data_IF_833106795102
#
_entry.id   IF_833106795102
#
_cell.length_a   1.000
_cell.length_b   1.000
_cell.length_c   1.000
_cell.angle_alpha   90.00
_cell.angle_beta   90.00
_cell.angle_gamma   90.00
#
_symmetry.space_group_name_H-M   'P 1'
#
loop_
_entity.id
_entity.type
_entity.pdbx_description
1 polymer ?
#
# COMPACT_ATOMS: atom_id res chain seq x y z
N UNK A 1 -12.54 -5.95 -12.26
CA UNK A 1 -11.50 -5.25 -11.76
C UNK A 1 -11.04 -3.91 -12.04
N UNK A 2 -11.41 -3.51 -13.49
CA UNK A 2 -11.11 -1.91 -13.40
C UNK A 2 -12.69 -0.94 -12.80
N UNK A 3 -13.49 -1.56 -12.87
CA UNK A 3 -15.07 -1.02 -11.62
C UNK A 3 -14.74 -0.86 -10.25
N UNK A 4 -13.66 -2.14 -9.78
CA UNK A 4 -13.08 -2.02 -8.45
C UNK A 4 -12.37 -0.76 -7.89
N UNK A 5 -11.47 -0.53 -8.71
CA UNK A 5 -10.55 0.35 -8.38
C UNK A 5 -11.13 1.46 -8.38
N UNK A 6 -11.76 1.63 -9.68
CA UNK A 6 -12.92 2.78 -9.59
C UNK A 6 -13.93 3.66 -8.33
N UNK A 7 -14.41 2.16 -7.96
CA UNK A 7 -15.20 2.29 -6.62
C UNK A 7 -14.26 2.72 -5.67
N UNK A 8 -12.93 2.05 -5.42
CA UNK A 8 -12.38 2.45 -4.04
C UNK A 8 -11.89 3.69 -4.10
N UNK A 9 -11.56 4.33 -5.16
CA UNK A 9 -11.34 5.39 -5.24
C UNK A 9 -11.92 6.57 -5.04
N UNK A 10 -13.75 6.31 -5.38
CA UNK A 10 -14.71 7.30 -5.44
C UNK A 10 -14.61 7.03 -3.51
N UNK A 11 -14.47 6.13 -2.94
CA UNK A 11 -14.77 5.97 -1.64
C UNK A 11 -13.64 6.80 -1.15
N UNK A 12 -12.78 7.04 -1.40
CA UNK A 12 -11.34 7.35 -0.38
C UNK A 12 -10.81 8.70 -0.88
N UNK A 13 -10.70 8.40 -1.95
CA UNK A 13 -9.45 9.74 -2.43
C UNK A 13 -10.85 11.10 -3.25
N UNK A 14 -11.47 10.18 -4.21
CA UNK A 14 -12.44 11.14 -5.20
C UNK A 14 -13.90 11.39 -4.92
N UNK A 15 -13.92 11.64 -2.84
CA UNK A 15 -15.40 11.70 -2.51
C UNK A 15 -16.07 12.83 -3.03
N UNK A 16 -16.86 12.98 -4.42
CA UNK A 16 -17.56 14.17 -4.42
C UNK A 16 -18.56 14.26 -3.79
N UNK A 17 -19.31 13.49 -3.16
CA UNK A 17 -20.63 13.23 -2.02
C UNK A 17 -20.86 12.42 -1.46
N UNK A 18 -21.34 12.29 -0.82
CA UNK A 18 -21.79 10.76 0.56
C UNK A 18 -22.80 10.13 -0.24
N UNK A 19 -23.44 10.37 -1.18
CA UNK A 19 -24.15 9.47 -1.90
C UNK A 19 -23.52 8.84 -3.28
N UNK A 20 -22.44 9.67 -3.83
CA UNK A 20 -21.15 8.99 -4.65
C UNK A 20 -20.41 7.53 -4.19
N UNK A 21 -19.77 8.21 -2.87
CA UNK A 21 -19.72 7.00 -2.03
C UNK A 21 -20.53 6.07 -1.29
N UNK A 22 -21.50 6.37 -1.15
CA UNK A 22 -22.34 4.90 -0.92
C UNK A 22 -22.85 3.74 -2.05
N UNK A 23 -23.24 4.95 -3.53
CA UNK A 23 -22.96 3.89 -4.31
C UNK A 23 -22.02 3.09 -4.90
N UNK A 24 -20.36 3.71 -4.79
CA UNK A 24 -19.29 2.79 -5.11
C UNK A 24 -19.76 1.78 -3.74
N UNK A 25 -19.80 1.93 -2.54
CA UNK A 25 -19.69 0.96 -1.62
C UNK A 25 -20.56 -0.31 -1.76
N UNK A 26 -21.95 -0.09 -1.79
CA UNK A 26 -22.95 -0.48 -2.52
C UNK A 26 -22.49 -1.41 -3.50
N UNK A 27 -21.75 -1.10 -4.54
CA UNK A 27 -21.12 -1.80 -5.66
C UNK A 27 -19.83 -2.85 -5.32
N UNK A 28 -19.37 -2.41 -4.29
CA UNK A 28 -18.22 -3.20 -3.83
C UNK A 28 -19.44 -4.27 -3.53
N UNK A 29 -19.58 -4.07 -2.55
CA UNK A 29 -20.91 -5.20 -1.78
C UNK A 29 -21.36 -6.17 -2.82
N UNK A 30 -22.53 -5.51 -3.71
CA UNK A 30 -22.88 -6.19 -4.91
C UNK A 30 -21.64 -6.96 -5.20
N UNK A 31 -20.43 -6.81 -5.49
CA UNK A 31 -19.65 -7.73 -6.42
C UNK A 31 -19.31 -9.22 -5.69
N UNK A 32 -19.64 -8.35 -4.19
CA UNK A 32 -18.81 -9.30 -2.83
C UNK A 32 -20.02 -10.64 -2.86
N UNK A 33 -21.65 -10.52 -2.83
CA UNK A 33 -23.00 -10.61 -2.88
C UNK A 33 -22.80 -11.38 -3.95
N UNK A 34 -22.41 -11.42 -5.07
CA UNK A 34 -22.45 -12.81 -6.32
C UNK A 34 -21.15 -13.34 -6.28
N UNK A 35 -20.38 -13.23 -5.63
CA UNK A 35 -18.43 -14.13 -5.69
C UNK A 35 -18.63 -15.40 -4.40
N UNK A 36 -19.16 -14.85 -3.41
CA UNK A 36 -19.09 -15.53 -1.83
C UNK A 36 -20.30 -16.76 -2.24
N UNK A 37 -21.52 -16.60 -2.82
CA UNK A 37 -22.33 -18.00 -2.70
C UNK A 37 -21.72 -18.50 -4.02
N UNK A 38 -20.75 -17.95 -4.97
CA UNK A 38 -20.75 -19.08 -6.06
C UNK A 38 -19.49 -20.14 -5.45
N UNK A 39 -18.57 -18.84 -4.64
CA UNK A 39 -17.34 -19.94 -3.66
C UNK A 39 -17.46 -20.68 -2.78
N UNK A 40 -18.97 -21.21 -2.23
CA UNK A 40 -19.42 -21.13 -1.19
C UNK A 40 -19.99 -22.73 -1.72
N UNK A 41 -20.80 -22.83 -3.19
CA UNK A 41 -21.07 -23.68 -3.90
C UNK A 41 -19.92 -24.17 -4.40
N UNK A 42 -18.81 -23.79 -4.80
CA UNK A 42 -17.76 -24.40 -5.73
C UNK A 42 -16.29 -24.03 -5.17
N UNK A 43 -15.80 -24.30 -3.80
CA UNK A 43 -14.86 -23.57 -3.15
C UNK A 43 -13.58 -24.01 -4.21
N UNK A 44 -12.94 -22.76 -4.35
CA UNK A 44 -11.24 -22.72 -4.87
C UNK A 44 -10.25 -22.90 -4.11
N UNK A 45 -9.28 -22.48 -4.66
CA UNK A 45 -7.61 -22.53 -3.77
C UNK A 45 -7.18 -20.60 -3.28
N UNK A 46 -8.74 -19.78 -3.84
CA UNK A 46 -8.27 -18.62 -3.66
C UNK A 46 -8.86 -17.96 -1.98
N UNK A 47 -8.44 -17.19 -1.65
CA UNK A 47 -9.29 -16.32 -0.44
C UNK A 47 -10.42 -16.38 0.07
N UNK A 48 -11.23 -16.12 -0.69
CA UNK A 48 -12.59 -16.42 0.19
C UNK A 48 -12.60 -17.52 0.02
N UNK A 49 -12.63 -18.62 -0.20
CA UNK A 49 -12.52 -20.05 -0.48
C UNK A 49 -12.14 -20.43 0.78
N UNK A 50 -10.99 -19.62 1.13
CA UNK A 50 -9.84 -19.96 2.45
C UNK A 50 -10.81 -19.52 3.60
N UNK A 51 -11.55 -18.46 3.66
CA UNK A 51 -12.37 -17.54 4.29
C UNK A 51 -13.13 -18.44 4.93
N UNK A 52 -13.67 -18.77 3.68
CA UNK A 52 -15.45 -20.13 3.95
C UNK A 52 -15.05 -21.21 5.10
N UNK A 53 -13.44 -21.74 4.97
CA UNK A 53 -13.35 -22.93 5.24
C UNK A 53 -12.67 -22.60 6.38
N UNK A 54 -12.71 -21.36 6.93
CA UNK A 54 -11.70 -20.73 8.19
C UNK A 54 -12.77 -20.93 9.56
N UNK A 55 -12.05 -21.20 10.69
CA UNK A 55 -12.51 -21.31 11.93
C UNK A 55 -11.53 -20.67 12.83
N UNK A 56 -12.74 -19.60 13.35
CA UNK A 56 -11.52 -19.31 14.79
C UNK A 56 -12.38 -19.54 15.92
N UNK A 57 -11.98 -20.16 17.04
CA UNK A 57 -12.64 -20.63 18.21
C UNK A 57 -13.58 -21.56 17.82
N UNK A 58 -12.63 -22.81 17.02
CA UNK A 58 -13.95 -23.93 16.67
C UNK A 58 -15.08 -23.50 15.82
N UNK A 59 -15.49 -22.11 16.04
CA UNK A 59 -16.42 -21.89 14.69
C UNK A 59 -16.47 -21.35 13.54
N UNK A 60 -16.89 -21.79 12.44
CA UNK A 60 -16.87 -21.10 11.31
C UNK A 60 -17.42 -19.16 11.45
N UNK A 61 -16.58 -18.51 10.36
CA UNK A 61 -17.20 -17.18 9.99
C UNK A 61 -18.37 -17.09 9.54
N UNK A 62 -18.65 -15.86 10.35
CA UNK A 62 -19.81 -15.54 9.70
C UNK A 62 -20.16 -14.81 8.29
N UNK A 63 -20.59 -14.54 7.91
CA UNK A 63 -21.15 -14.45 6.16
C UNK A 63 -20.74 -12.59 6.90
N UNK A 64 -21.32 -12.04 7.27
CA UNK A 64 -20.98 -10.68 7.91
C UNK A 64 -18.98 -10.09 8.16
N UNK A 65 -18.51 -11.32 8.34
CA UNK A 65 -17.28 -11.56 8.81
C UNK A 65 -16.72 -11.56 7.74
N UNK A 66 -16.36 -12.32 7.04
CA UNK A 66 -16.39 -12.59 5.56
C UNK A 66 -16.48 -11.72 4.31
N UNK A 67 -17.30 -11.13 4.54
CA UNK A 67 -17.65 -9.93 3.63
C UNK A 67 -16.98 -8.76 4.35
N UNK A 68 -16.49 -8.34 5.14
CA UNK A 68 -15.81 -7.56 6.52
C UNK A 68 -14.18 -7.92 5.89
N UNK A 69 -13.29 -9.13 6.02
CA UNK A 69 -12.06 -9.74 5.21
C UNK A 69 -12.30 -8.95 3.74
N UNK A 70 -12.86 -9.73 3.30
CA UNK A 70 -13.01 -9.13 1.70
C UNK A 70 -12.94 -7.75 1.51
N UNK A 71 -13.49 -7.17 2.09
CA UNK A 71 -13.79 -5.76 2.01
C UNK A 71 -11.89 -5.13 2.68
N UNK A 72 -11.69 -5.38 3.68
CA UNK A 72 -10.58 -4.74 4.62
C UNK A 72 -9.50 -4.69 3.30
N UNK A 73 -9.69 -6.23 2.80
CA UNK A 73 -8.28 -6.28 1.54
C UNK A 73 -8.18 -5.91 0.42
N UNK A 74 -9.67 -5.65 -0.16
CA UNK A 74 -9.58 -4.72 -0.91
C UNK A 74 -9.24 -3.36 -1.13
N UNK A 75 -9.57 -2.71 0.03
CA UNK A 75 -9.05 -1.32 0.39
C UNK A 75 -7.47 -1.53 0.53
N UNK A 76 -6.85 -2.38 1.29
CA UNK A 76 -5.91 -2.35 2.36
C UNK A 76 -4.48 -2.44 0.92
N UNK A 77 -4.91 -3.24 -0.04
CA UNK A 77 -4.54 -4.13 -1.22
C UNK A 77 -4.11 -3.21 -2.02
N UNK A 78 -4.93 -2.49 -2.52
CA UNK A 78 -4.77 -1.30 -4.05
C UNK A 78 -4.48 0.02 -4.26
N UNK A 79 -4.11 0.81 -2.72
CA UNK A 79 -3.81 1.96 -3.32
C UNK A 79 -2.37 2.00 -2.24
N UNK A 80 -2.43 1.58 -1.22
CA UNK A 80 -1.08 1.26 -0.44
C UNK A 80 0.34 1.06 -1.40
N UNK A 81 0.25 0.28 -2.52
CA UNK A 81 1.35 -0.54 -3.08
C UNK A 81 1.61 0.20 -4.17
N UNK A 82 -0.04 0.92 -4.60
CA UNK A 82 0.11 1.68 -6.10
C UNK A 82 1.09 2.88 -5.99
N UNK A 83 0.61 3.38 -4.45
CA UNK A 83 1.21 4.81 -4.05
C UNK A 83 3.04 4.32 -4.03
N UNK A 84 3.25 3.37 -3.37
CA UNK A 84 4.57 3.13 -3.51
C UNK A 84 5.22 3.30 -3.89
N UNK A 85 4.96 2.03 -5.17
CA UNK A 85 5.48 2.16 -6.53
C UNK A 85 5.76 3.61 -7.53
N UNK A 86 4.95 3.99 -7.35
CA UNK A 86 4.39 5.76 -7.47
C UNK A 86 5.69 6.40 -7.24
N UNK A 87 5.70 6.58 -6.18
CA UNK A 87 6.64 7.33 -5.21
C UNK A 87 8.29 6.61 -5.58
N UNK A 88 8.37 5.96 -5.73
CA UNK A 88 9.77 5.43 -6.00
C UNK A 88 9.98 5.42 -7.14
N UNK A 89 9.34 5.22 -8.25
CA UNK A 89 9.50 5.99 -9.53
C UNK A 89 9.83 7.13 -9.90
N UNK A 90 9.16 7.91 -8.93
CA UNK A 90 9.28 9.67 -8.60
C UNK A 90 10.98 9.95 -8.38
N UNK A 91 11.08 8.92 -7.48
CA UNK A 91 12.48 9.40 -6.56
C UNK A 91 13.35 8.51 -7.70
N UNK A 92 13.32 7.73 -8.37
CA UNK A 92 14.54 7.52 -9.99
C UNK A 92 14.15 8.33 -10.28
N UNK A 93 13.30 8.69 -10.86
CA UNK A 93 13.46 9.82 -12.01
C UNK A 93 13.99 11.38 -11.74
N UNK A 94 14.21 11.50 -10.31
CA UNK A 94 14.16 12.39 -10.15
C UNK A 94 16.07 12.48 -9.93
N UNK A 95 16.65 11.37 -10.13
CA UNK A 95 18.23 10.98 -9.50
C UNK A 95 18.73 9.99 -11.37
N UNK A 96 19.66 10.42 -11.51
CA UNK A 96 20.14 9.74 -12.87
C UNK A 96 20.80 8.64 -12.06
N UNK A 97 21.83 9.05 -11.13
CA UNK A 97 22.49 8.19 -10.50
C UNK A 97 22.15 7.10 -9.86
N UNK A 98 20.49 7.20 -8.93
CA UNK A 98 19.93 6.62 -8.66
C UNK A 98 19.72 5.59 -9.64
N UNK A 99 18.99 5.98 -10.78
CA UNK A 99 18.45 5.29 -11.48
C UNK A 99 19.78 4.16 -12.28
N UNK A 100 20.36 5.03 -12.90
CA UNK A 100 21.94 3.84 -13.26
C UNK A 100 22.29 2.70 -12.82
N UNK A 101 22.42 3.61 -11.12
CA UNK A 101 22.45 2.22 -10.11
C UNK A 101 21.91 1.38 -10.14
N UNK A 102 20.36 1.22 -9.96
CA UNK A 102 19.64 0.48 -9.96
C UNK A 102 19.47 -0.42 -11.15
N UNK A 103 19.53 0.02 -12.06
CA UNK A 103 19.50 -0.38 -13.53
C UNK A 103 20.60 -1.75 -13.28
N UNK A 104 21.85 -1.00 -13.51
CA UNK A 104 23.36 -2.03 -12.68
C UNK A 104 23.18 -2.91 -11.93
N UNK A 105 22.83 -2.37 -10.45
CA UNK A 105 22.43 -3.73 -9.49
C UNK A 105 20.95 -3.55 -9.04
N UNK A 106 20.05 -4.35 -9.92
CA UNK A 106 18.84 -4.86 -9.50
C UNK A 106 18.13 -4.87 -8.12
N UNK A 107 19.58 -5.95 -7.93
CA UNK A 107 19.06 -6.80 -5.81
C UNK A 107 18.96 -5.48 -5.52
N UNK A 108 19.33 -4.44 -5.72
CA UNK A 108 19.45 -3.52 -4.69
C UNK A 108 18.08 -2.38 -4.49
N UNK A 109 16.94 -2.73 -5.61
CA UNK A 109 15.56 -2.22 -5.64
C UNK A 109 15.28 -2.45 -4.31
N UNK A 110 15.43 -3.71 -3.33
CA UNK A 110 15.19 -4.29 -2.42
C UNK A 110 15.29 -2.61 -1.51
N UNK A 111 16.45 -2.60 -1.08
CA UNK A 111 17.10 -1.49 -0.38
C UNK A 111 16.23 -0.19 -1.03
N UNK A 112 16.25 -0.14 -2.06
CA UNK A 112 15.18 1.51 -2.14
C UNK A 112 14.07 1.09 -2.05
N UNK A 113 13.56 -0.28 -2.00
CA UNK A 113 11.56 -0.27 -1.49
C UNK A 113 11.62 0.02 0.02
N UNK A 114 12.73 -0.02 0.69
CA UNK A 114 12.55 -0.45 2.04
C UNK A 114 12.98 1.42 2.65
N UNK A 115 13.65 2.08 1.64
CA UNK A 115 14.14 3.43 1.91
C UNK A 115 12.67 4.27 1.54
N UNK A 116 12.06 4.35 0.44
CA UNK A 116 10.81 4.87 -0.34
C UNK A 116 9.63 4.59 0.73
N UNK A 117 9.94 3.56 1.54
CA UNK A 117 8.48 3.06 2.57
C UNK A 117 8.64 3.98 3.90
N UNK A 118 9.81 4.06 4.48
CA UNK A 118 10.38 5.11 5.05
C UNK A 118 9.90 6.35 4.83
N UNK A 119 10.47 6.62 3.80
CA UNK A 119 10.32 8.31 3.23
C UNK A 119 8.86 8.70 2.71
N UNK A 120 8.08 7.99 2.68
CA UNK A 120 6.92 8.56 2.53
C UNK A 120 5.67 8.26 3.16
N UNK A 121 5.79 6.70 4.02
CA UNK A 121 5.09 6.13 4.60
C UNK A 121 3.64 6.51 4.11
N UNK A 122 3.29 4.91 3.69
CA UNK A 122 1.85 5.08 2.34
C UNK A 122 0.59 5.67 3.71
N UNK A 123 0.67 4.44 4.73
CA UNK A 123 -0.22 5.36 5.91
C UNK A 123 0.99 6.32 6.64
N UNK A 124 0.10 7.44 6.78
CA UNK A 124 0.94 8.72 7.58
C UNK A 124 0.17 8.10 9.20
N UNK A 125 -0.70 7.61 9.76
CA UNK A 125 -0.67 6.78 10.78
C UNK A 125 -2.48 6.31 11.27
N UNK A 126 -2.05 5.70 12.56
CA UNK A 126 -3.75 5.23 12.93
C UNK A 126 -3.89 5.46 14.11
N UNK A 127 -5.03 5.79 14.61
CA UNK A 127 -5.49 6.34 15.98
C UNK A 127 -5.60 4.75 16.78
N UNK A 128 -5.33 4.75 17.98
CA UNK A 128 -5.94 4.37 19.19
C UNK A 128 -7.26 4.92 19.71
N UNK A 129 -8.22 3.90 20.41
CA UNK A 129 -8.95 4.25 21.38
C UNK A 129 -8.39 3.86 22.89
N UNK A 130 -7.96 4.83 24.13
CA UNK A 130 -8.13 4.25 25.08
C UNK A 130 -9.24 3.57 26.01
N UNK A 131 -8.82 2.29 26.38
CA UNK A 131 -9.92 1.13 27.03
C UNK A 131 -9.86 1.83 28.40
N UNK A 132 -8.88 2.43 29.23
CA UNK A 132 -9.10 2.74 30.52
C UNK A 132 -8.17 4.27 30.31
N UNK A 133 -8.37 4.73 31.06
CA UNK A 133 -7.40 5.77 31.77
C UNK A 133 -5.73 5.06 31.83
N UNK A 134 -4.90 6.06 31.20
CA UNK A 134 -3.53 5.81 31.41
C UNK A 134 -2.52 6.90 31.38
N UNK A 135 -1.34 7.27 31.34
CA UNK A 135 -0.16 7.72 30.87
C UNK A 135 0.37 7.27 29.53
N UNK A 136 1.06 8.47 28.78
CA UNK A 136 2.19 8.51 27.71
C UNK A 136 3.28 9.65 27.99
N UNK A 137 3.88 9.19 27.81
CA UNK A 137 5.41 10.08 28.66
C UNK A 137 4.88 11.51 29.42
N UNK A 138 4.21 11.07 30.50
CA UNK A 138 3.71 11.92 31.68
C UNK A 138 2.52 13.15 31.58
N UNK A 139 2.21 12.41 29.76
CA UNK A 139 0.95 12.77 29.86
C UNK A 139 -0.68 11.51 30.27
N UNK A 140 -1.59 12.32 30.96
CA UNK A 140 -2.64 11.66 31.16
C UNK A 140 -3.49 11.44 29.94
N UNK A 141 -4.26 9.92 29.90
CA UNK A 141 -5.35 9.94 28.93
C UNK A 141 -6.05 9.16 29.29
N UNK A 142 -7.63 9.60 29.35
CA UNK A 142 -8.81 8.92 29.57
C UNK A 142 -9.32 7.98 29.08
N UNK A 143 -10.00 7.48 29.27
CA UNK A 143 -10.81 6.01 28.48
C UNK A 143 -12.09 6.99 27.47
N UNK A 144 -11.25 6.46 26.39
CA UNK A 144 -12.35 7.21 25.47
C UNK A 144 -11.82 8.13 24.34
N UNK A 145 -10.82 8.26 25.50
CA UNK A 145 -9.64 9.03 24.25
C UNK A 145 -9.02 8.30 22.87
N UNK A 146 -9.59 9.22 22.02
CA UNK A 146 -8.25 8.97 20.64
C UNK A 146 -6.37 9.51 21.06
N UNK A 147 -5.80 8.46 20.45
CA UNK A 147 -4.53 8.52 20.60
C UNK A 147 -4.11 8.27 18.88
N UNK A 148 -3.74 9.32 18.23
CA UNK A 148 -3.07 9.11 16.92
C UNK A 148 -1.54 8.81 17.05
N UNK A 149 -1.07 7.72 16.41
CA UNK A 149 0.31 7.01 16.23
C UNK A 149 0.62 7.85 14.62
N UNK A 150 1.32 8.99 14.86
CA UNK A 150 2.09 9.61 12.99
C UNK A 150 3.31 8.68 12.67
N UNK A 151 2.57 7.17 12.02
CA UNK A 151 3.81 6.80 11.47
C UNK A 151 4.93 8.04 10.55
N UNK A 152 4.35 8.77 9.28
CA UNK A 152 4.69 9.45 8.70
C UNK A 152 5.92 10.22 9.70
N UNK A 153 5.65 10.79 10.89
CA UNK A 153 6.35 11.86 11.76
C UNK A 153 7.28 10.74 12.28
N UNK A 154 7.28 9.84 12.50
CA UNK A 154 7.75 8.49 13.27
C UNK A 154 9.16 8.19 12.27
N UNK A 155 8.98 7.81 11.26
CA UNK A 155 9.53 7.93 10.16
C UNK A 155 10.54 8.85 9.13
N UNK A 156 10.12 9.78 9.86
CA UNK A 156 11.04 11.39 9.98
C UNK A 156 11.92 11.88 10.72
N UNK A 157 11.81 10.99 11.97
CA UNK A 157 12.23 11.61 13.52
C UNK A 157 14.20 11.38 13.01
N UNK A 158 14.44 12.72 13.48
CA UNK A 158 15.73 12.94 13.44
C UNK A 158 16.69 12.15 14.40
N UNK A 159 15.75 11.82 15.12
CA UNK A 159 16.71 11.37 16.39
C UNK A 159 17.21 9.63 15.93
N UNK A 160 16.56 9.23 15.07
CA UNK A 160 16.17 7.85 14.45
C UNK A 160 16.87 7.47 13.20
N UNK A 161 16.71 9.10 12.36
CA UNK A 161 17.60 8.44 10.87
C UNK A 161 18.01 9.80 10.71
N UNK A 162 19.00 9.80 10.93
CA UNK A 162 20.22 10.61 10.38
C UNK A 162 19.64 11.32 8.79
N UNK A 163 19.55 12.77 8.61
CA UNK A 163 19.20 13.22 7.30
C UNK A 163 17.93 12.81 7.07
N UNK A 164 16.68 13.03 7.72
CA UNK A 164 15.27 12.35 7.57
C UNK A 164 14.85 12.58 6.28
N UNK A 165 15.17 13.47 5.91
CA UNK A 165 14.42 14.15 4.81
C UNK A 165 15.01 13.67 3.21
N UNK A 166 15.77 13.18 2.90
CA UNK A 166 16.88 12.32 1.96
C UNK A 166 16.77 11.09 1.97
N UNK A 167 16.25 10.56 0.54
CA UNK A 167 16.56 9.41 -0.10
C UNK A 167 17.59 8.71 0.29
N UNK A 168 18.05 7.52 0.78
CA UNK A 168 19.33 7.06 1.08
C UNK A 168 18.89 5.66 0.96
N UNK A 169 20.36 5.19 -0.42
CA UNK A 169 19.58 3.98 -0.84
C UNK A 169 20.73 2.91 0.07
N UNK A 170 19.78 2.35 0.40
CA UNK A 170 20.78 0.79 1.52
C UNK A 170 21.11 1.69 3.07
N UNK A 171 20.26 2.55 3.65
CA UNK A 171 20.07 3.26 5.03
C UNK A 171 20.65 2.37 5.88
N UNK A 172 21.22 2.01 6.76
CA UNK A 172 21.14 1.39 8.04
C UNK A 172 21.57 1.81 9.11
N UNK A 173 21.18 1.68 10.03
CA UNK A 173 20.08 0.61 10.54
C UNK A 173 18.49 1.58 9.53
N UNK A 174 17.41 0.60 9.21
CA UNK A 174 16.27 0.99 8.62
C UNK A 174 14.84 0.52 8.95
N UNK A 175 14.79 0.78 10.53
CA UNK A 175 13.93 0.01 11.08
C UNK A 175 12.36 1.00 11.28
N UNK A 176 12.03 0.98 10.18
CA UNK A 176 10.91 2.40 9.88
C UNK A 176 9.44 1.34 10.23
N UNK A 177 8.46 2.36 10.60
CA UNK A 177 7.04 1.85 11.22
C UNK A 177 6.13 2.22 9.68
N UNK A 178 6.47 2.26 8.82
CA UNK A 178 5.24 2.47 7.34
C UNK A 178 4.27 1.16 7.25
N UNK A 179 4.78 -0.10 7.73
CA UNK A 179 3.82 -0.99 7.49
C UNK A 179 2.83 -1.33 9.18
N UNK A 180 3.00 -0.56 10.05
CA UNK A 180 2.67 -0.15 11.90
C UNK A 180 3.71 -1.61 12.07
N UNK A 181 3.20 -1.61 13.62
CA UNK A 181 3.63 -2.07 14.65
C UNK A 181 3.10 -2.83 15.42
N UNK A 182 3.35 -4.17 16.55
CA UNK A 182 2.73 -5.20 17.08
C UNK A 182 1.67 -6.15 16.27
N UNK A 183 0.59 -5.80 16.85
CA UNK A 183 -0.45 -7.24 17.26
C UNK A 183 -1.44 -6.93 15.39
N UNK A 184 -1.49 -5.58 15.32
CA UNK A 184 -1.75 -5.20 13.84
C UNK A 184 -1.12 -4.63 12.70
N UNK A 185 0.50 -5.14 12.85
CA UNK A 185 0.97 -5.29 11.60
C UNK A 185 0.64 -5.56 10.66
N UNK A 186 0.75 -4.84 9.03
CA UNK A 186 0.36 -4.95 8.19
C UNK A 186 0.82 -6.56 7.65
N UNK A 187 -0.30 -7.07 7.42
CA UNK A 187 -0.80 -8.49 6.87
C UNK A 187 -0.39 -9.20 5.63
N UNK A 188 -0.02 -7.89 4.76
CA UNK A 188 0.57 -7.60 3.74
C UNK A 188 1.92 -7.50 3.04
N UNK A 189 2.84 -7.21 4.12
CA UNK A 189 4.13 -6.71 4.26
C UNK A 189 5.02 -7.72 3.46
N UNK A 190 4.63 -8.50 2.92
CA UNK A 190 5.75 -9.59 2.40
C UNK A 190 5.17 -9.19 0.66
N UNK A 191 4.21 -9.09 0.37
CA UNK A 191 3.47 -9.24 -1.11
C UNK A 191 3.79 -7.77 -1.51
N UNK A 192 3.46 -6.76 -0.48
CA UNK A 192 3.83 -5.48 -1.35
C UNK A 192 5.22 -5.21 -1.78
N UNK A 193 6.54 -5.65 -0.55
CA UNK A 193 7.80 -5.55 -1.00
C UNK A 193 7.58 -6.39 -2.42
N UNK A 194 7.28 -7.35 -2.65
CA UNK A 194 7.42 -8.31 -3.46
C UNK A 194 6.90 -7.38 -5.25
N UNK A 195 5.71 -7.12 -4.68
CA UNK A 195 5.22 -6.15 -5.56
C UNK A 195 5.49 -4.99 -6.17
N UNK A 196 6.22 -4.19 -5.29
CA UNK A 196 6.65 -2.98 -5.60
C UNK A 196 8.28 -2.98 -6.00
N UNK A 197 8.82 -4.03 -5.72
CA UNK A 197 10.29 -4.90 -6.75
C UNK A 197 10.14 -5.17 -7.74
N UNK A 198 9.27 -6.20 -8.09
CA UNK A 198 9.03 -6.83 -9.17
C UNK A 198 8.85 -5.51 -10.18
N UNK A 199 7.16 -4.57 -10.04
CA UNK A 199 7.08 -3.33 -10.78
C UNK A 199 8.11 -2.61 -10.80
N UNK A 200 8.63 -1.98 -10.00
CA UNK A 200 10.10 -1.02 -10.45
C UNK A 200 11.14 -1.41 -11.66
N UNK A 201 11.99 -3.04 -10.79
CA UNK A 201 12.38 -3.98 -11.73
C UNK A 201 11.93 -4.28 -13.34
N UNK A 202 11.09 -3.90 -13.49
CA UNK A 202 9.87 -4.08 -15.02
C UNK A 202 10.62 -3.26 -15.72
N UNK A 203 9.98 -2.18 -15.06
CA UNK A 203 9.92 -0.44 -15.92
C UNK A 203 11.19 -0.09 -16.29
N UNK A 204 12.30 -0.65 -14.79
CA UNK A 204 13.97 -0.11 -15.17
C UNK A 204 14.16 -0.81 -16.53
N UNK A 205 13.69 -2.21 -16.42
CA UNK A 205 14.42 -2.90 -17.67
C UNK A 205 13.80 -2.76 -18.73
N UNK A 206 12.27 -2.53 -19.39
CA UNK A 206 11.57 -1.85 -19.98
C UNK A 206 11.71 -1.05 -20.46
N UNK A 207 11.34 0.05 -19.53
CA UNK A 207 11.97 1.93 -19.94
C UNK A 207 12.82 2.00 -18.92
N UNK A 208 13.98 2.18 -19.66
CA UNK A 208 15.07 2.73 -18.71
C UNK A 208 15.50 4.05 -18.38
N UNK A 209 15.16 4.65 -19.84
CA UNK A 209 14.45 5.98 -19.94
C UNK A 209 13.63 7.04 -19.66
N UNK A 210 12.47 6.49 -18.76
CA UNK A 210 11.44 6.82 -18.49
C UNK A 210 11.98 8.15 -17.79
N UNK A 211 10.76 9.35 -18.09
CA UNK A 211 10.99 10.56 -17.28
C UNK A 211 9.69 11.36 -17.06
N UNK A 212 9.89 11.50 -15.94
CA UNK A 212 8.54 12.22 -15.43
C UNK A 212 8.26 13.32 -15.61
N UNK A 213 7.00 13.84 -16.79
CA UNK A 213 6.48 14.71 -17.71
C UNK A 213 5.14 14.87 -17.18
N UNK A 214 4.95 15.54 -16.37
CA UNK A 214 3.73 16.73 -15.86
C UNK A 214 3.79 16.96 -14.71
N UNK A 215 2.16 17.53 -13.82
CA UNK A 215 2.20 17.35 -12.63
C UNK A 215 1.71 16.32 -12.10
N UNK A 216 2.45 16.11 -10.69
CA UNK A 216 2.71 14.88 -9.73
C UNK A 216 1.72 15.37 -8.85
N UNK A 217 0.39 14.60 -8.62
CA UNK A 217 -0.55 15.05 -7.82
C UNK A 217 0.23 14.95 -6.17
N UNK A 218 -0.14 15.72 -4.75
CA UNK A 218 0.26 16.13 -3.74
C UNK A 218 0.85 14.84 -3.38
N UNK A 219 1.87 14.68 -2.68
CA UNK A 219 2.73 13.85 -1.92
C UNK A 219 2.72 12.01 -2.87
N UNK A 220 2.78 12.39 -4.75
CA UNK A 220 2.41 11.16 -5.35
C UNK A 220 1.26 10.35 -5.15
N UNK A 221 0.06 11.30 -4.81
CA UNK A 221 -1.16 10.58 -5.05
C UNK A 221 -1.52 10.94 -6.75
N UNK A 222 -2.82 10.16 -7.09
CA UNK A 222 -3.27 10.39 -8.63
C UNK A 222 -2.13 9.92 -9.57
N UNK A 223 -2.51 9.86 -10.55
CA UNK A 223 -1.57 9.43 -12.33
C UNK A 223 -0.47 10.39 -11.96
N UNK A 224 1.01 8.95 -12.33
CA UNK A 224 2.16 9.75 -12.56
C UNK A 224 2.10 10.00 -14.36
N UNK A 225 2.64 10.87 -14.76
CA UNK A 225 2.52 11.01 -15.82
C UNK A 225 4.32 10.66 -16.68
N UNK A 226 4.35 9.98 -17.64
CA UNK A 226 5.71 9.97 -18.04
C UNK A 226 5.99 9.85 -19.63
N UNK A 227 6.80 10.37 -19.90
CA UNK A 227 7.34 9.92 -20.85
C UNK A 227 8.69 9.25 -21.28
N UNK A 228 8.63 8.30 -22.34
CA UNK A 228 10.22 7.73 -22.75
C UNK A 228 9.97 7.20 -23.71
N UNK A 229 11.78 6.81 -24.63
CA UNK A 229 11.48 6.44 -26.17
C UNK A 229 10.95 5.11 -26.25
N UNK A 230 10.31 5.54 -27.31
CA UNK A 230 9.13 3.74 -27.73
C UNK A 230 10.53 3.10 -28.15
N UNK A 231 10.20 1.34 -27.64
CA UNK A 231 11.09 0.30 -28.37
C UNK A 231 9.74 -0.58 -28.51
N UNK A 232 9.66 -1.15 -29.71
CA UNK A 232 9.20 -2.59 -29.58
C UNK A 232 9.67 -3.64 -28.74
N UNK A 233 8.91 -3.83 -27.64
CA UNK A 233 8.43 -4.77 -26.67
C UNK A 233 8.17 -5.64 -27.20
N UNK A 234 8.93 -7.03 -27.23
CA UNK A 234 8.53 -7.87 -27.86
C UNK A 234 8.16 -8.94 -26.39
N UNK A 235 6.63 -8.79 -26.07
CA UNK A 235 5.97 -9.67 -24.95
C UNK A 235 6.07 -11.16 -25.13
N UNK A 236 7.03 -11.24 -26.60
CA UNK A 236 6.47 -13.00 -26.71
C UNK A 236 8.16 -13.96 -26.01
N UNK A 237 8.70 -13.09 -26.06
CA UNK A 237 10.21 -13.77 -25.98
C UNK A 237 10.76 -14.27 -24.48
N UNK A 238 9.62 -14.11 -23.34
CA UNK A 238 9.66 -14.46 -22.08
C UNK A 238 9.24 -15.21 -21.13
N UNK A 239 8.42 -16.32 -22.55
CA UNK A 239 7.89 -17.13 -22.00
C UNK A 239 8.65 -18.86 -21.26
#
# INVERSE_FOLDING_TARGET
>A
MRDLQAWTEEIGYERRDAASARRASDNIVAFFDEIIPRRRAHPGSDFISTLLAAKVDGKPLGDREIMDFCWFLLIAGLDNTAFTIRNLLLQISASDSLRERLIREPARIADAVEEVLRLYSPVWGIARTATRDTEIDGQPIAAGERVMMLFASADRDEAKFPEPDRFVLGRKPNVHVAFGVGKHRCLGTHLARLEIRVAVEEVLRHLPDYQVAGEVGWNGMGPLPVTYTPKTINLEATA
#
